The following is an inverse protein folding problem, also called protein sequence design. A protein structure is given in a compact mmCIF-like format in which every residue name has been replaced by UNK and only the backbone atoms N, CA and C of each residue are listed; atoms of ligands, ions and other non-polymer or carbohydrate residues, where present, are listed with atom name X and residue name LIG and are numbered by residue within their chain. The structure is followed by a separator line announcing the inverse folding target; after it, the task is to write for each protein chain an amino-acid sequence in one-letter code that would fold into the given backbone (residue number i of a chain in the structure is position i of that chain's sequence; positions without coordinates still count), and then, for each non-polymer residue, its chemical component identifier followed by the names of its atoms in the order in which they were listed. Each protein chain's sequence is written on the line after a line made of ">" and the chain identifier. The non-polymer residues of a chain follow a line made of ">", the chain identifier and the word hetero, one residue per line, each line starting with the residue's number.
data_IF_766290347508
#
_entry.id   IF_766290347508
#
_cell.length_a   1.000
_cell.length_b   1.000
_cell.length_c   1.000
_cell.angle_alpha   90.00
_cell.angle_beta   90.00
_cell.angle_gamma   90.00
#
_symmetry.space_group_name_H-M   'P 1'
#
loop_
_entity.id
_entity.type
_entity.pdbx_description
1 polymer ?
#
# COMPACT_ATOMS: atom_id res chain seq x y z
N UNK A 1 3.88 24.57 6.28
CA UNK A 1 2.60 23.83 7.69
C UNK A 1 1.48 23.13 6.35
N UNK A 2 1.28 21.91 6.15
CA UNK A 2 0.31 21.59 5.35
C UNK A 2 -0.99 22.48 6.27
N UNK A 3 -1.79 22.45 5.94
CA UNK A 3 -3.12 22.90 6.65
C UNK A 3 -3.87 21.51 6.35
N UNK A 4 -3.93 20.85 6.89
CA UNK A 4 -5.22 19.31 7.00
C UNK A 4 -6.03 19.63 7.18
N UNK A 5 -7.37 19.53 6.61
CA UNK A 5 -8.84 19.95 7.21
C UNK A 5 -9.23 18.77 7.94
N UNK A 6 -8.54 17.54 8.36
CA UNK A 6 -8.40 16.78 9.27
C UNK A 6 -7.86 15.66 8.77
N UNK A 7 -8.47 14.33 9.62
CA UNK A 7 -7.80 13.09 9.41
C UNK A 7 -9.22 12.35 9.25
N UNK A 8 -9.46 11.61 7.67
CA UNK A 8 -10.74 10.49 7.47
C UNK A 8 -10.12 9.53 8.26
N UNK A 9 -10.60 8.96 8.77
CA UNK A 9 -10.03 7.36 9.47
C UNK A 9 -10.99 6.15 9.01
N UNK A 10 -10.55 5.06 9.07
CA UNK A 10 -11.35 3.99 8.66
C UNK A 10 -12.69 3.85 9.15
N UNK A 11 -13.22 4.62 10.38
CA UNK A 11 -14.49 4.68 10.92
C UNK A 11 -15.74 4.88 10.07
N UNK A 12 -15.05 6.07 9.46
CA UNK A 12 -15.88 6.49 8.20
C UNK A 12 -15.78 6.10 7.16
N UNK A 13 -14.57 6.03 6.44
CA UNK A 13 -14.21 5.04 5.37
C UNK A 13 -14.87 3.25 5.20
N UNK A 14 -15.25 2.93 6.17
CA UNK A 14 -15.62 1.31 5.72
C UNK A 14 -17.40 1.20 5.38
N UNK A 15 -17.74 2.46 5.27
CA UNK A 15 -19.15 2.49 4.25
C UNK A 15 -19.07 2.91 3.18
N UNK A 16 -17.94 2.80 2.86
CA UNK A 16 -17.90 3.54 1.46
C UNK A 16 -16.71 2.70 0.42
N UNK A 17 -16.58 2.11 -0.30
CA UNK A 17 -15.90 2.26 -1.78
C UNK A 17 -15.22 3.63 -2.18
N UNK A 18 -13.74 3.66 -1.50
CA UNK A 18 -13.01 5.40 -2.10
C UNK A 18 -12.16 4.92 -2.77
N UNK A 19 -11.90 5.87 -4.16
CA UNK A 19 -11.20 6.18 -5.25
C UNK A 19 -10.22 7.20 -4.66
N UNK A 20 -9.09 6.90 -4.83
CA UNK A 20 -7.97 8.07 -4.67
C UNK A 20 -7.28 8.33 -6.40
N UNK A 21 -7.15 9.62 -6.78
CA UNK A 21 -6.66 9.93 -8.14
C UNK A 21 -5.83 10.74 -7.55
N UNK A 22 -4.38 10.59 -7.88
CA UNK A 22 -3.25 11.62 -7.27
C UNK A 22 -3.33 12.79 -7.91
N UNK A 23 -2.90 12.24 -9.21
CA UNK A 23 -3.02 13.13 -10.89
C UNK A 23 -3.76 14.03 -10.71
N UNK A 24 -4.97 13.60 -10.81
CA UNK A 24 -6.11 14.95 -10.15
C UNK A 24 -6.81 15.72 -9.10
N UNK A 25 -6.06 14.98 -7.96
CA UNK A 25 -6.27 15.56 -6.65
C UNK A 25 -7.44 15.42 -6.38
N UNK A 26 -7.89 14.08 -6.75
CA UNK A 26 -9.54 14.19 -6.88
C UNK A 26 -9.78 12.67 -5.41
N UNK A 27 -10.39 12.66 -4.68
CA UNK A 27 -11.01 11.56 -3.79
C UNK A 27 -13.01 11.48 -4.34
N UNK A 28 -13.12 10.20 -4.64
CA UNK A 28 -14.39 9.81 -4.89
C UNK A 28 -15.15 8.78 -3.96
N UNK A 29 -16.68 8.42 -3.22
CA UNK A 29 -16.61 7.72 -2.53
C UNK A 29 -18.31 7.18 -3.25
N UNK A 30 -17.95 6.35 -3.35
CA UNK A 30 -19.19 5.05 -3.48
C UNK A 30 -19.79 4.86 -2.55
N UNK A 31 -21.13 4.96 -2.20
CA UNK A 31 -21.83 4.21 -0.94
C UNK A 31 -21.62 2.41 -1.51
N UNK A 32 -21.53 1.63 0.03
CA UNK A 32 -21.39 0.08 -0.53
C UNK A 32 -22.89 0.05 0.16
N UNK A 33 -23.49 -1.44 -1.08
CA UNK A 33 -24.05 -2.28 -0.13
C UNK A 33 -24.14 -3.23 0.84
N UNK A 34 -25.10 -3.94 1.45
CA UNK A 34 -24.97 -4.77 2.24
C UNK A 34 -23.86 -5.46 2.05
N UNK A 35 -23.18 -6.46 0.99
CA UNK A 35 -22.67 -7.67 0.48
C UNK A 35 -20.91 -6.59 0.44
N UNK A 36 -21.19 -5.08 0.43
CA UNK A 36 -19.81 -4.70 0.81
C UNK A 36 -19.73 -4.05 -1.36
N UNK A 37 -20.29 -4.27 -1.84
CA UNK A 37 -20.53 -3.86 -3.06
C UNK A 37 -20.68 -2.56 -3.49
N UNK A 38 -19.67 -1.65 -4.50
CA UNK A 38 -19.87 -0.33 -4.83
C UNK A 38 -21.36 -0.26 -5.47
N UNK A 39 -22.12 0.65 -5.10
CA UNK A 39 -23.15 0.94 -6.14
C UNK A 39 -22.59 1.24 -7.46
N UNK A 40 -22.12 2.11 -7.72
CA UNK A 40 -21.27 2.32 -8.85
C UNK A 40 -19.88 2.04 -8.49
N UNK A 41 -19.74 1.23 -9.27
CA UNK A 41 -18.32 0.86 -9.93
C UNK A 41 -17.79 1.84 -10.69
N UNK A 42 -16.50 2.49 -10.36
CA UNK A 42 -15.79 3.25 -11.72
C UNK A 42 -14.60 2.69 -12.10
N UNK A 43 -14.40 1.52 -12.24
CA UNK A 43 -13.26 0.78 -12.16
C UNK A 43 -13.36 -0.26 -13.40
N UNK A 44 -12.80 0.15 -14.96
CA UNK A 44 -13.07 -1.29 -15.42
C UNK A 44 -11.91 -2.08 -15.35
N UNK A 45 -12.50 -3.97 -15.78
CA UNK A 45 -11.82 -4.76 -14.95
C UNK A 45 -10.05 -4.41 -16.15
N UNK A 46 -9.92 -4.29 -17.21
CA UNK A 46 -9.03 -4.04 -17.66
C UNK A 46 -8.15 -2.95 -17.57
N UNK A 47 -8.63 -2.06 -16.59
CA UNK A 47 -7.38 -0.87 -16.49
C UNK A 47 -7.09 -1.54 -15.09
N UNK A 48 -7.20 -2.53 -14.26
CA UNK A 48 -6.95 -2.65 -12.94
C UNK A 48 -4.95 -3.62 -13.37
N UNK A 49 -4.40 -2.77 -12.52
CA UNK A 49 -3.09 -3.23 -12.72
C UNK A 49 -2.84 -4.38 -11.41
N UNK A 50 -3.35 -4.47 -10.39
CA UNK A 50 -3.49 -5.77 -9.35
C UNK A 50 -4.25 -4.95 -8.08
N UNK A 51 -5.01 -6.20 -7.40
CA UNK A 51 -5.77 -6.24 -6.48
C UNK A 51 -5.23 -6.74 -4.99
N UNK A 52 -4.60 -5.98 -4.18
CA UNK A 52 -4.20 -6.51 -3.25
C UNK A 52 -5.23 -6.61 -1.84
N UNK A 53 -4.82 -8.20 -1.18
CA UNK A 53 -5.67 -8.22 -0.32
C UNK A 53 -4.90 -8.22 1.06
N UNK A 54 -6.03 -7.57 1.63
CA UNK A 54 -5.45 -7.40 3.31
C UNK A 54 -5.54 -8.53 3.83
N UNK A 55 -4.47 -8.88 4.74
CA UNK A 55 -4.16 -10.29 5.61
C UNK A 55 -5.05 -10.43 6.75
N UNK A 56 -6.44 -9.35 7.07
CA UNK A 56 -6.93 -9.70 8.44
C UNK A 56 -8.12 -8.40 8.22
N UNK A 57 -9.34 -9.10 8.06
CA UNK A 57 -10.76 -8.06 7.53
C UNK A 57 -11.29 -8.25 8.89
N UNK A 58 -10.75 -8.43 10.02
CA UNK A 58 -11.55 -8.97 11.18
C UNK A 58 -10.74 -8.23 12.29
N UNK A 59 -9.25 -8.26 12.11
CA UNK A 59 -8.51 -7.48 12.90
C UNK A 59 -8.63 -6.16 13.46
N UNK A 60 -8.83 -5.46 14.82
CA UNK A 60 -9.46 -4.59 14.99
C UNK A 60 -7.75 -3.72 14.95
N UNK A 61 -8.11 -2.57 14.26
CA UNK A 61 -7.03 -1.69 13.98
C UNK A 61 -5.46 -2.34 12.91
N UNK A 62 -5.47 -3.36 12.35
CA UNK A 62 -4.64 -3.99 11.50
C UNK A 62 -5.42 -3.80 10.14
N UNK A 63 -5.94 -2.91 9.10
CA UNK A 63 -6.68 -3.33 8.36
C UNK A 63 -6.28 -3.26 7.13
N UNK A 64 -5.20 -3.23 7.15
CA UNK A 64 -3.94 -2.44 5.87
C UNK A 64 -2.37 -3.22 5.39
N UNK A 65 -2.47 -4.11 6.38
CA UNK A 65 -1.15 -5.52 6.41
C UNK A 65 -1.75 -5.96 4.97
N UNK A 66 -1.08 -6.14 4.02
CA UNK A 66 -0.74 -6.69 2.70
C UNK A 66 0.59 -7.80 2.65
N UNK A 67 0.72 -9.36 2.56
CA UNK A 67 1.58 -9.90 2.24
C UNK A 67 2.09 -9.80 0.61
N UNK A 68 3.35 -9.34 1.08
CA UNK A 68 4.06 -9.18 -0.77
C UNK A 68 5.28 -10.48 -0.30
N UNK A 69 6.48 -10.62 -0.80
CA UNK A 69 7.20 -11.01 -1.23
C UNK A 69 8.36 -10.24 -1.94
N UNK A 70 9.46 -10.67 -1.74
CA UNK A 70 10.95 -9.99 -1.89
C UNK A 70 11.94 -11.23 -2.18
N UNK A 71 12.04 -11.90 -3.74
CA UNK A 71 12.21 -12.82 -3.81
C UNK A 71 12.37 -14.00 -2.91
N UNK A 72 12.94 -14.42 -2.12
CA UNK A 72 12.55 -15.81 -0.90
C UNK A 72 12.06 -15.23 0.27
N UNK A 73 11.79 -13.67 0.60
CA UNK A 73 11.62 -13.40 1.80
C UNK A 73 10.18 -12.90 1.85
N UNK A 74 9.55 -13.47 3.36
CA UNK A 74 8.08 -13.31 2.35
C UNK A 74 7.81 -11.90 3.77
N UNK A 75 7.06 -10.81 3.52
CA UNK A 75 6.79 -9.31 4.03
C UNK A 75 5.55 -9.22 4.11
N UNK A 76 5.10 -8.67 5.64
CA UNK A 76 3.75 -8.44 5.36
C UNK A 76 3.59 -7.12 5.58
N UNK A 77 3.11 -5.52 4.86
CA UNK A 77 3.42 -4.73 4.70
C UNK A 77 1.85 -3.47 4.67
N UNK A 78 1.83 -2.62 5.88
CA UNK A 78 1.02 -1.61 5.78
C UNK A 78 1.59 -0.75 4.49
N UNK A 79 -0.61 -0.08 4.68
CA UNK A 79 -0.64 0.77 3.63
C UNK A 79 -0.84 2.65 4.37
N UNK A 80 0.51 3.12 4.50
CA UNK A 80 0.33 4.30 5.34
C UNK A 80 0.38 5.61 4.35
N UNK A 81 -1.06 6.21 3.92
CA UNK A 81 -1.27 7.15 3.11
C UNK A 81 -0.76 8.73 3.86
N UNK A 82 -0.24 8.72 4.64
CA UNK A 82 0.14 10.16 5.27
C UNK A 82 1.78 10.31 5.89
N UNK A 83 2.54 8.55 5.52
CA UNK A 83 3.81 8.33 4.98
C UNK A 83 4.31 9.25 3.77
N UNK A 84 5.38 9.67 3.58
CA UNK A 84 5.84 10.58 2.16
C UNK A 84 6.33 9.10 1.31
N UNK A 85 7.22 8.51 1.85
CA UNK A 85 7.51 7.01 1.17
C UNK A 85 7.63 5.86 1.78
N UNK A 86 7.25 5.77 2.71
CA UNK A 86 6.96 4.34 3.93
C UNK A 86 8.28 4.15 4.62
N UNK A 87 8.45 3.00 5.46
CA UNK A 87 9.31 2.51 5.94
C UNK A 87 9.33 1.20 6.46
N UNK A 88 10.34 0.88 5.71
CA UNK A 88 10.95 -0.69 6.31
C UNK A 88 11.92 -0.70 7.64
N UNK A 89 11.54 -1.67 8.18
CA UNK A 89 12.44 -2.51 9.16
C UNK A 89 12.54 -4.07 8.86
N UNK A 90 13.94 -4.08 8.90
CA UNK A 90 14.51 -5.07 8.42
C UNK A 90 15.64 -5.87 9.47
N UNK A 91 15.42 -6.91 9.45
CA UNK A 91 17.00 -7.30 10.31
C UNK A 91 18.45 -7.33 9.85
N UNK A 92 18.97 -6.92 10.41
CA UNK A 92 20.29 -6.91 9.95
C UNK A 92 20.77 -7.81 8.76
N UNK A 93 20.15 -8.61 8.68
CA UNK A 93 20.73 -10.56 7.40
C UNK A 93 19.88 -10.14 6.75
N UNK A 94 18.31 -9.62 6.55
CA UNK A 94 17.45 -9.61 5.46
C UNK A 94 18.31 -7.88 4.61
N UNK A 95 17.98 -6.83 5.04
CA UNK A 95 18.80 -5.72 4.35
C UNK A 95 19.99 -5.93 3.96
N UNK A 96 21.12 -6.62 4.68
CA UNK A 96 22.47 -7.34 3.69
C UNK A 96 21.92 -7.90 2.28
N UNK A 97 21.21 -8.96 2.63
CA UNK A 97 21.01 -10.03 1.57
C UNK A 97 19.80 -9.50 0.28
N UNK A 98 19.18 -8.44 1.08
CA UNK A 98 18.63 -7.72 -0.18
C UNK A 98 19.58 -6.30 -0.90
N UNK A 99 20.37 -5.62 -0.14
CA UNK A 99 21.30 -5.15 -1.20
C UNK A 99 22.61 -5.63 -1.74
N UNK A 100 23.00 -6.68 -1.22
CA UNK A 100 23.74 -7.44 -1.81
C UNK A 100 23.33 -8.04 -3.40
N UNK A 101 21.54 -8.47 -3.09
CA UNK A 101 21.34 -9.12 -4.28
C UNK A 101 20.78 -7.74 -5.33
N UNK A 102 20.78 -6.85 -5.10
CA UNK A 102 20.54 -5.53 -5.62
C UNK A 102 18.43 -5.31 -5.48
N UNK A 103 18.18 -5.60 -4.76
CA UNK A 103 16.39 -5.48 -4.45
C UNK A 103 16.45 -4.43 -3.34
N UNK A 104 17.47 -4.02 -3.07
CA UNK A 104 17.52 -2.60 -1.80
C UNK A 104 18.45 -1.89 -2.06
N UNK A 105 18.01 -0.41 -3.15
CA UNK A 105 19.35 0.30 -3.25
C UNK A 105 19.39 1.32 -2.76
N UNK A 106 20.21 2.13 -2.30
CA UNK A 106 20.57 3.37 -1.51
C UNK A 106 20.20 4.56 -2.24
N UNK A 107 19.47 5.63 -2.60
CA UNK A 107 19.71 6.68 -3.19
C UNK A 107 19.53 7.55 -2.34
N UNK A 108 20.93 8.77 -1.63
CA UNK A 108 21.00 9.38 -0.55
C UNK A 108 20.63 9.27 0.47
N UNK A 109 19.70 9.85 1.22
CA UNK A 109 18.90 9.78 2.41
C UNK A 109 17.97 8.36 2.47
N UNK A 110 17.20 7.89 1.54
CA UNK A 110 16.19 7.19 1.11
C UNK A 110 16.58 5.57 0.49
N UNK A 111 15.64 4.90 0.65
CA UNK A 111 16.01 3.86 -0.61
C UNK A 111 15.17 3.22 -1.83
N UNK A 112 15.66 2.41 -2.48
CA UNK A 112 15.02 1.96 -3.97
C UNK A 112 14.57 0.37 -3.26
N UNK A 113 13.22 0.07 -3.40
CA UNK A 113 12.78 -1.27 -3.59
C UNK A 113 12.96 -1.74 -4.49
N UNK A 114 13.37 -2.36 -5.50
CA UNK A 114 12.91 -3.24 -6.20
C UNK A 114 12.28 -4.76 -6.40
N UNK A 115 11.44 -5.24 -7.36
CA UNK A 115 10.92 -6.62 -6.93
C UNK A 115 10.36 -6.88 -5.86
N UNK A 116 9.71 -5.87 -5.25
CA UNK A 116 8.10 -6.16 -4.51
C UNK A 116 6.99 -6.83 -5.17
N UNK A 117 7.00 -8.40 -4.76
CA UNK A 117 5.79 -9.18 -5.64
C UNK A 117 4.17 -9.09 -4.99
N UNK A 118 3.41 -8.40 -5.44
CA UNK A 118 2.14 -9.63 -4.96
C UNK A 118 1.40 -10.49 -5.83
N UNK A 119 1.23 -11.39 -5.36
CA UNK A 119 0.93 -12.92 -6.77
C UNK A 119 1.66 -12.94 -7.55
N UNK A 120 1.49 -12.12 -9.16
CA UNK A 120 2.04 -12.22 -10.26
C UNK A 120 2.45 -10.83 -10.51
N UNK A 121 1.96 -9.82 -9.65
CA UNK A 121 2.98 -8.35 -9.86
C UNK A 121 4.10 -8.34 -9.15
N UNK A 122 4.90 -7.49 -10.32
CA UNK A 122 6.13 -6.81 -9.49
C UNK A 122 6.02 -5.40 -9.51
N UNK A 123 6.59 -4.87 -8.36
CA UNK A 123 6.35 -3.48 -7.62
C UNK A 123 7.79 -2.79 -7.62
N UNK A 124 8.10 -1.61 -7.76
CA UNK A 124 9.29 -0.87 -7.50
C UNK A 124 8.94 0.19 -6.79
N UNK A 125 9.43 0.73 -5.31
CA UNK A 125 8.88 1.39 -4.38
C UNK A 125 10.16 2.45 -4.35
N UNK A 126 10.26 3.91 -4.75
CA UNK A 126 10.95 4.88 -4.21
C UNK A 126 11.03 5.61 -3.04
N UNK A 127 12.07 6.15 -2.30
CA UNK A 127 11.65 7.00 -1.16
C UNK A 127 11.36 6.19 0.06
N UNK A 128 11.79 5.14 0.32
CA UNK A 128 11.81 4.42 1.57
C UNK A 128 12.77 4.80 2.47
N UNK A 129 11.91 4.59 3.90
CA UNK A 129 13.22 4.67 4.87
C UNK A 129 13.23 3.12 5.38
N UNK A 130 14.75 3.07 5.22
CA UNK A 130 14.99 1.72 6.24
C UNK A 130 15.64 1.64 7.27
N UNK A 131 15.19 1.01 8.51
CA UNK A 131 15.52 0.46 9.98
C UNK A 131 15.86 -0.70 9.84
N UNK A 132 17.10 -0.80 10.79
CA UNK A 132 17.68 -2.41 10.89
C UNK A 132 16.55 -2.50 12.38
N UNK A 133 16.12 -4.13 12.74
CA UNK A 133 15.17 -4.47 14.03
C UNK A 133 15.30 -6.05 13.83
N UNK A 134 14.15 -6.25 14.87
CA UNK A 134 14.60 -7.36 14.84
C UNK A 134 13.42 -8.52 14.34
N UNK A 135 12.58 -7.80 13.54
CA UNK A 135 11.45 -8.38 12.12
C UNK A 135 11.55 -7.54 10.80
N UNK A 136 11.09 -8.27 9.71
CA UNK A 136 11.20 -7.67 8.59
C UNK A 136 9.46 -7.18 8.59
N UNK A 137 9.53 -6.32 7.86
CA UNK A 137 8.05 -5.44 7.84
C UNK A 137 8.09 -3.86 7.64
N UNK A 138 6.93 -3.42 7.65
CA UNK A 138 6.52 -2.38 7.72
C UNK A 138 5.65 -1.76 6.83
N UNK A 139 5.42 -0.62 6.51
CA UNK A 139 4.24 0.13 5.66
C UNK A 139 4.78 1.39 4.24
N UNK A 140 3.94 0.61 2.90
CA UNK A 140 4.60 1.70 2.27
C UNK A 140 3.28 2.52 2.07
N UNK A 141 4.07 4.08 1.70
CA UNK A 141 3.70 4.82 1.18
C UNK A 141 2.79 6.12 0.29
N UNK A 142 2.88 7.09 -0.08
CA UNK A 142 2.53 7.84 -0.96
C UNK A 142 3.43 7.41 -1.90
N UNK A 143 4.36 7.82 -2.22
CA UNK A 143 5.51 7.67 -2.90
C UNK A 143 5.27 6.22 -3.59
N UNK A 144 4.59 5.32 -3.24
CA UNK A 144 4.08 3.59 -3.62
C UNK A 144 2.65 4.31 -4.62
N UNK A 145 1.82 4.33 -3.68
CA UNK A 145 0.45 5.09 -3.67
C UNK A 145 0.47 6.03 -5.15
N UNK A 146 0.52 6.62 -5.27
CA UNK A 146 0.37 7.78 -6.37
C UNK A 146 1.35 7.55 -7.42
N UNK A 147 1.41 6.01 -7.80
CA UNK A 147 2.01 5.28 -9.10
C UNK A 147 0.91 4.50 -9.39
N UNK A 148 -0.49 5.05 -8.62
CA UNK A 148 -1.62 4.40 -9.42
C UNK A 148 -3.14 5.01 -8.77
N UNK A 149 -3.73 5.49 -9.72
CA UNK A 149 -5.49 5.46 -8.89
C UNK A 149 -5.54 4.29 -8.28
N UNK A 150 -6.28 4.73 -6.79
CA UNK A 150 -5.72 3.59 -6.03
C UNK A 150 -7.99 3.78 -5.61
N UNK A 151 -8.20 2.05 -5.55
CA UNK A 151 -9.54 2.02 -4.89
C UNK A 151 -9.77 1.14 -3.73
N UNK A 152 -10.25 1.62 -2.75
CA UNK A 152 -9.85 1.20 -1.01
C UNK A 152 -11.79 0.80 -0.95
N UNK A 153 -11.56 -0.94 -0.60
CA UNK A 153 -12.74 -1.57 0.03
C UNK A 153 -12.95 -2.05 1.02
N UNK A 154 -12.70 -1.51 2.07
CA UNK A 154 -12.40 -2.09 3.31
C UNK A 154 -13.25 -3.33 4.10
N UNK A 155 -14.68 -2.81 3.48
CA UNK A 155 -15.79 -4.44 4.02
C UNK A 155 -15.14 -5.80 3.04
N UNK A 156 -14.42 -5.70 1.96
CA UNK A 156 -14.27 -6.20 0.68
C UNK A 156 -12.31 -6.89 1.36
N UNK A 157 -11.48 -5.93 1.98
CA UNK A 157 -10.70 -6.15 2.34
C UNK A 157 -10.12 -5.86 1.33
N UNK A 158 -9.78 -4.86 0.56
CA UNK A 158 -8.73 -4.56 -1.11
C UNK A 158 -8.62 -3.46 -0.62
N UNK A 159 -7.39 -3.14 -1.79
CA UNK A 159 -6.61 -2.35 -2.23
C UNK A 159 -6.40 -2.20 -3.74
N UNK A 160 -7.45 -1.92 -4.70
CA UNK A 160 -6.92 -2.18 -6.23
C UNK A 160 -6.24 -1.07 -6.85
N UNK A 161 -5.45 -1.35 -7.39
CA UNK A 161 -4.31 -0.76 -8.03
C UNK A 161 -5.00 -0.46 -10.01
N UNK A 162 -5.04 0.97 -10.32
CA UNK A 162 -5.56 0.84 -11.21
C UNK A 162 -4.46 2.58 -12.53
N UNK A 163 -4.10 1.75 -13.31
CA UNK A 163 -3.52 2.67 -14.48
C UNK A 163 -4.10 3.37 -15.75
#
# INVERSE_FOLDING_TARGET
>A
MPQYLGFIGHGILKNFEFTIDYDRSNLFFSRLDPDGEALVSRVPLEDVHATLMFACRDCDRQYDQIPFRLGEIPLTLGIDTGNSGGQLTLTARTKEALEHSGHLTAQGDSYILEGLEHEEVSFSVDGLRVMVGETDGGTLGYSFLRQFKTVWNYQLGTLVLVR
#
